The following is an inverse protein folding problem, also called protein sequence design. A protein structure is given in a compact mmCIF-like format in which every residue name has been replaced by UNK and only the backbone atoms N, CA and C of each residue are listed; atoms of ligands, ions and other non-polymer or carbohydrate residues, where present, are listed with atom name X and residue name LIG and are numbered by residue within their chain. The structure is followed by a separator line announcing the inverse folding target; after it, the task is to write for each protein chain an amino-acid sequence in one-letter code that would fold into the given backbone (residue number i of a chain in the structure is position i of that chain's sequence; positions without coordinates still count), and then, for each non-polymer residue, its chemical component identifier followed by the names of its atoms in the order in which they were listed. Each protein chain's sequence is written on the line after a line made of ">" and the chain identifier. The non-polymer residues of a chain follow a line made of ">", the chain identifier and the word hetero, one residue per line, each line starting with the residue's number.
data_IF_906234504257
#
_entry.id   IF_906234504257
#
_cell.length_a   1.000
_cell.length_b   1.000
_cell.length_c   1.000
_cell.angle_alpha   90.00
_cell.angle_beta   90.00
_cell.angle_gamma   90.00
#
_symmetry.space_group_name_H-M   'P 1'
#
loop_
_entity.id
_entity.type
_entity.pdbx_description
1 polymer ?
#
# COMPACT_ATOMS: atom_id res chain seq x y z
N UNK A 1 13.70 -0.60 7.97
CA UNK A 1 12.77 0.01 8.40
C UNK A 1 11.42 -0.70 8.15
N UNK A 2 10.27 -0.02 8.56
CA UNK A 2 9.21 -0.55 8.33
C UNK A 2 8.07 0.21 7.34
N UNK A 3 7.44 -0.37 6.42
CA UNK A 3 6.50 0.00 5.43
C UNK A 3 5.12 -0.41 5.09
N UNK A 4 4.36 0.28 4.88
CA UNK A 4 3.08 -0.21 4.09
C UNK A 4 3.36 -1.03 2.89
N UNK A 5 2.71 -1.99 2.95
CA UNK A 5 2.33 -3.10 1.85
C UNK A 5 1.83 -2.33 0.53
N UNK A 6 1.50 -0.78 0.55
CA UNK A 6 1.40 -0.16 -0.42
C UNK A 6 2.25 0.41 -1.62
N UNK A 7 3.58 0.29 -0.65
CA UNK A 7 4.59 0.68 -1.35
C UNK A 7 5.66 -0.61 -1.89
N UNK A 8 5.48 -1.39 -1.89
CA UNK A 8 6.37 -3.05 -1.72
C UNK A 8 6.37 -3.14 -3.00
N UNK A 9 6.15 -2.91 -4.37
CA UNK A 9 6.69 -2.90 -5.47
C UNK A 9 7.49 -1.70 -5.79
N UNK A 10 7.27 -0.65 -5.75
CA UNK A 10 7.88 0.46 -6.09
C UNK A 10 9.29 0.29 -5.21
N UNK A 11 9.28 0.19 -3.50
CA UNK A 11 10.78 -0.03 -2.77
C UNK A 11 11.34 -1.16 -3.46
N UNK A 12 10.64 -2.46 -4.06
CA UNK A 12 11.52 -3.46 -4.35
C UNK A 12 12.14 -3.34 -5.98
N UNK A 13 11.60 -1.98 -6.26
CA UNK A 13 12.46 -1.66 -7.80
C UNK A 13 13.48 -0.49 -7.42
N UNK A 14 13.81 0.33 -6.33
CA UNK A 14 14.19 1.38 -5.76
C UNK A 14 15.11 1.15 -5.11
N UNK A 15 15.00 0.20 -3.89
CA UNK A 15 16.39 -0.23 -3.00
C UNK A 15 17.30 -0.66 -3.45
N UNK A 16 17.30 -1.94 -4.51
CA UNK A 16 18.39 -2.69 -4.62
C UNK A 16 19.21 -2.08 -5.79
N UNK A 17 18.78 -0.71 -6.24
CA UNK A 17 19.88 0.43 -7.09
C UNK A 17 20.92 0.94 -5.94
N UNK A 18 19.84 2.03 -4.81
CA UNK A 18 20.83 2.53 -3.59
C UNK A 18 21.40 1.41 -2.58
N UNK A 19 21.37 -0.01 -2.56
CA UNK A 19 22.29 -0.93 -1.79
C UNK A 19 24.09 -0.93 -2.91
N UNK A 20 23.09 -1.17 -4.38
CA UNK A 20 24.73 -1.28 -5.00
C UNK A 20 25.38 -0.22 -5.01
N UNK A 21 24.57 1.31 -5.05
CA UNK A 21 25.38 2.36 -4.98
C UNK A 21 25.97 2.57 -3.86
N UNK A 22 26.39 2.42 -2.77
CA UNK A 22 26.30 3.15 -1.56
C UNK A 22 26.75 1.92 -0.72
N UNK A 23 26.66 0.55 -1.24
CA UNK A 23 27.20 -0.68 -0.09
C UNK A 23 26.17 -0.35 0.75
N UNK A 24 25.45 0.01 1.66
CA UNK A 24 24.37 0.04 2.33
C UNK A 24 23.70 -1.27 2.53
N UNK A 25 23.14 -1.98 3.30
CA UNK A 25 21.93 -3.12 3.17
C UNK A 25 20.59 -2.55 3.46
N UNK A 26 19.51 -2.54 3.05
CA UNK A 26 18.04 -2.17 3.52
C UNK A 26 17.33 -3.26 3.93
N UNK A 27 16.73 -3.52 4.98
CA UNK A 27 16.22 -4.23 5.99
C UNK A 27 14.32 -3.81 6.01
N UNK A 28 13.48 -4.36 4.55
CA UNK A 28 12.38 -3.76 5.10
C UNK A 28 11.11 -4.87 5.37
N UNK A 29 10.27 -4.82 6.83
CA UNK A 29 9.45 -5.03 7.00
C UNK A 29 8.30 -4.64 6.86
N UNK A 30 7.24 -4.75 5.83
CA UNK A 30 6.13 -4.48 5.40
C UNK A 30 4.88 -4.95 6.62
N UNK A 31 4.39 -3.77 6.60
CA UNK A 31 3.36 -3.75 7.69
C UNK A 31 2.05 -3.28 7.17
N UNK A 32 1.51 -3.46 8.22
CA UNK A 32 -0.13 -2.67 7.90
C UNK A 32 -0.11 -1.74 9.30
N UNK A 33 -0.62 -0.43 9.27
CA UNK A 33 -0.73 0.51 10.28
C UNK A 33 -0.56 0.47 11.73
N UNK A 34 -1.74 -1.18 12.31
CA UNK A 34 -1.77 -1.46 12.84
C UNK A 34 -0.59 -2.07 13.74
N UNK A 35 0.13 -2.92 12.82
CA UNK A 35 1.64 -3.74 12.81
C UNK A 35 2.87 -2.84 13.08
N UNK A 36 3.00 -1.39 12.84
CA UNK A 36 4.21 -0.71 12.13
C UNK A 36 4.00 0.00 13.54
N UNK A 37 2.78 0.79 14.27
CA UNK A 37 2.56 1.31 15.49
C UNK A 37 2.39 0.15 16.80
N UNK A 38 2.61 -0.72 16.51
CA UNK A 38 2.67 -1.16 17.71
C UNK A 38 3.76 -2.28 17.78
N UNK A 39 4.52 -2.23 16.50
CA UNK A 39 6.22 -2.22 17.25
C UNK A 39 7.01 -1.08 17.38
N UNK A 40 6.67 -0.44 16.92
CA UNK A 40 7.03 1.58 17.26
C UNK A 40 6.67 1.30 19.22
N UNK A 41 5.68 1.05 19.71
CA UNK A 41 5.05 1.92 20.92
C UNK A 41 5.86 0.49 21.53
N UNK A 42 6.06 -0.71 20.86
CA UNK A 42 7.47 -1.67 21.87
C UNK A 42 8.54 -1.38 21.98
N UNK A 43 9.09 -0.26 21.06
CA UNK A 43 10.40 0.35 20.73
C UNK A 43 10.90 -0.43 20.66
N UNK A 44 10.70 -1.26 19.26
CA UNK A 44 11.44 -2.06 18.67
C UNK A 44 12.04 -0.68 17.41
N UNK A 45 13.63 -1.02 17.41
CA UNK A 45 14.78 0.03 16.58
C UNK A 45 14.15 -0.22 14.87
N UNK A 46 14.19 0.85 14.36
CA UNK A 46 13.61 1.30 13.09
C UNK A 46 14.51 2.43 12.62
N UNK A 47 15.26 2.64 11.36
CA UNK A 47 15.41 4.01 10.97
C UNK A 47 14.56 4.97 10.17
N UNK A 48 13.98 3.84 9.53
CA UNK A 48 12.46 4.76 8.46
C UNK A 48 11.66 3.81 8.86
N UNK A 49 10.18 4.76 8.75
CA UNK A 49 8.83 4.55 8.74
C UNK A 49 8.04 5.24 7.71
N UNK A 50 7.78 4.09 6.86
CA UNK A 50 6.21 4.52 5.70
C UNK A 50 5.44 4.07 5.49
N UNK A 51 4.73 4.92 6.10
CA UNK A 51 3.40 5.06 6.64
C UNK A 51 2.06 6.44 5.91
N UNK A 52 1.14 6.64 6.57
CA UNK A 52 -0.01 7.27 5.78
C UNK A 52 0.96 8.64 6.81
N UNK A 53 0.46 9.57 6.01
CA UNK A 53 0.86 10.98 6.35
C UNK A 53 0.34 11.63 7.50
N UNK A 54 -0.51 11.39 8.00
CA UNK A 54 -1.20 11.62 9.07
C UNK A 54 -0.40 10.66 10.58
N UNK A 55 -0.40 9.34 10.39
CA UNK A 55 0.43 8.43 10.64
C UNK A 55 1.99 9.35 11.30
N UNK A 56 2.98 9.76 10.29
CA UNK A 56 3.93 10.31 10.52
C UNK A 56 3.54 11.62 11.74
N UNK A 57 2.88 12.25 10.81
CA UNK A 57 1.98 13.81 11.99
C UNK A 57 1.94 13.17 13.87
N UNK A 58 1.31 12.32 14.16
CA UNK A 58 1.42 11.68 14.75
C UNK A 58 2.50 10.98 15.68
N UNK A 59 3.25 10.38 14.71
CA UNK A 59 4.39 9.70 15.07
C UNK A 59 5.48 11.05 15.42
N UNK A 60 5.43 12.14 15.01
CA UNK A 60 6.77 13.21 15.13
C UNK A 60 5.88 13.98 16.15
N UNK A 61 4.71 14.11 16.29
CA UNK A 61 4.21 14.44 17.84
C UNK A 61 4.59 13.74 19.32
N UNK A 62 4.30 12.22 18.69
CA UNK A 62 4.88 11.48 20.26
C UNK A 62 6.55 11.52 20.22
N UNK A 63 7.10 12.14 19.22
CA UNK A 63 9.06 12.58 19.43
C UNK A 63 9.59 11.27 18.34
N UNK A 64 8.62 10.01 17.97
CA UNK A 64 9.18 8.97 17.60
C UNK A 64 9.93 9.19 16.33
N UNK A 65 9.50 10.00 15.77
CA UNK A 65 10.18 10.09 14.07
C UNK A 65 10.68 11.72 14.48
N UNK A 66 11.60 12.19 13.80
CA UNK A 66 12.48 13.59 13.63
C UNK A 66 11.31 14.52 13.01
N UNK A 67 10.90 15.66 13.80
CA UNK A 67 10.03 16.85 13.22
C UNK A 67 11.17 17.20 11.79
N UNK A 68 9.61 17.61 10.93
CA UNK A 68 9.77 18.23 9.60
C UNK A 68 10.89 17.59 8.85
N UNK A 69 11.26 15.92 9.08
CA UNK A 69 12.13 15.43 8.52
C UNK A 69 11.82 14.34 7.40
N UNK A 70 10.27 14.42 7.22
CA UNK A 70 9.35 13.72 6.19
C UNK A 70 9.69 13.98 5.09
N UNK A 71 9.41 12.81 4.08
CA UNK A 71 9.13 12.80 2.55
C UNK A 71 7.83 12.51 2.27
N UNK A 72 7.38 13.21 1.32
CA UNK A 72 6.13 12.84 0.96
C UNK A 72 6.25 11.91 -0.32
N UNK A 73 5.51 10.53 -0.05
CA UNK A 73 6.51 9.50 -1.15
C UNK A 73 4.90 9.72 -2.42
N UNK A 74 4.01 10.06 -2.51
CA UNK A 74 3.25 10.21 -3.00
C UNK A 74 1.96 9.00 -2.81
N UNK A 75 1.51 8.73 -3.49
CA UNK A 75 -0.08 7.68 -3.43
C UNK A 75 0.02 6.55 -4.04
N UNK A 76 -0.94 5.60 -3.96
CA UNK A 76 -1.21 3.84 -5.21
C UNK A 76 -2.32 4.33 -4.84
N UNK A 77 -3.32 3.86 -5.76
CA UNK A 77 -4.50 3.34 -6.09
C UNK A 77 -4.88 2.27 -5.89
N UNK A 78 -5.94 1.98 -5.64
CA UNK A 78 -6.70 0.64 -5.15
C UNK A 78 -6.72 -0.09 -6.67
N UNK A 79 -6.58 -1.69 -6.36
CA UNK A 79 -6.60 -2.54 -7.45
C UNK A 79 -7.59 -3.99 -7.10
N UNK A 80 -7.77 -4.39 -7.99
CA UNK A 80 -8.58 -5.86 -8.20
C UNK A 80 -7.52 -6.87 -8.13
N UNK A 81 -7.68 -8.25 -7.47
CA UNK A 81 -6.87 -9.22 -7.81
C UNK A 81 -7.63 -10.59 -7.76
N UNK A 82 -7.79 -11.70 -8.75
CA UNK A 82 -8.23 -12.69 -8.61
C UNK A 82 -7.46 -13.87 -7.95
N UNK A 83 -7.93 -15.24 -8.01
CA UNK A 83 -7.13 -16.34 -7.46
C UNK A 83 -6.61 -16.65 -9.00
N UNK A 84 -5.53 -17.59 -9.30
CA UNK A 84 -5.11 -17.71 -10.30
C UNK A 84 -5.87 -18.80 -11.17
N UNK A 85 -6.08 -18.24 -12.68
CA UNK A 85 -7.14 -19.12 -13.48
C UNK A 85 -8.65 -18.64 -13.84
N UNK A 86 -8.81 -17.20 -12.41
CA UNK A 86 -10.49 -16.48 -13.10
C UNK A 86 -10.21 -15.60 -14.62
N UNK A 87 -11.48 -16.34 -14.80
CA UNK A 87 -11.46 -15.19 -16.20
C UNK A 87 -11.76 -13.58 -16.04
N UNK A 88 -10.82 -13.13 -16.46
CA UNK A 88 -10.33 -11.92 -16.13
C UNK A 88 -11.65 -10.93 -16.48
N UNK A 89 -12.21 -10.32 -15.24
CA UNK A 89 -13.44 -9.29 -15.09
C UNK A 89 -13.14 -7.86 -15.95
N UNK A 90 -14.04 -7.63 -16.55
CA UNK A 90 -14.31 -6.29 -16.94
C UNK A 90 -14.68 -5.37 -15.68
N UNK A 91 -13.50 -4.52 -15.51
CA UNK A 91 -13.49 -3.33 -14.52
C UNK A 91 -13.41 -2.01 -15.13
N UNK A 92 -13.01 -1.67 -16.46
CA UNK A 92 -12.63 -0.69 -17.03
C UNK A 92 -13.83 0.61 -16.96
N UNK A 93 -15.03 0.21 -16.35
CA UNK A 93 -15.89 1.33 -16.41
C UNK A 93 -16.61 0.86 -14.60
N UNK A 94 -17.22 2.23 -14.23
CA UNK A 94 -18.01 1.70 -12.67
C UNK A 94 -18.91 0.63 -13.12
N UNK A 95 -19.74 0.84 -13.79
CA UNK A 95 -21.00 0.03 -14.23
C UNK A 95 -20.56 -1.85 -14.24
N UNK A 96 -18.99 -1.67 -14.70
CA UNK A 96 -19.09 -3.16 -15.26
C UNK A 96 -18.51 -3.42 -13.86
N UNK A 97 -17.19 -2.98 -13.41
CA UNK A 97 -16.67 -2.79 -12.44
C UNK A 97 -18.38 -3.07 -11.06
N UNK A 98 -18.82 -2.52 -10.78
CA UNK A 98 -20.01 -2.67 -10.10
C UNK A 98 -20.82 -4.10 -9.93
N UNK A 99 -20.65 -4.58 -11.14
CA UNK A 99 -21.30 -5.81 -12.05
C UNK A 99 -20.72 -7.16 -11.04
N UNK A 100 -19.16 -6.97 -11.64
CA UNK A 100 -17.77 -8.12 -11.27
C UNK A 100 -18.47 -8.05 -9.43
N UNK A 101 -18.24 -6.98 -8.92
CA UNK A 101 -18.48 -6.87 -7.20
C UNK A 101 -19.59 -7.79 -7.05
N UNK A 102 -21.00 -7.25 -7.67
CA UNK A 102 -22.15 -7.89 -7.43
C UNK A 102 -22.74 -9.53 -7.57
N UNK A 103 -21.44 -10.12 -8.49
CA UNK A 103 -21.58 -11.58 -9.02
C UNK A 103 -20.53 -12.12 -8.33
N UNK A 104 -19.47 -11.36 -7.99
CA UNK A 104 -18.83 -12.38 -7.18
C UNK A 104 -19.42 -12.79 -5.89
N UNK A 105 -19.00 -14.01 -5.32
CA UNK A 105 -19.66 -15.20 -4.47
C UNK A 105 -19.11 -14.43 -3.10
N UNK A 106 -17.70 -14.15 -3.10
CA UNK A 106 -17.11 -13.44 -1.86
C UNK A 106 -15.67 -12.34 -2.55
N UNK A 107 -15.62 -11.23 -1.80
CA UNK A 107 -14.73 -10.47 -1.91
C UNK A 107 -14.29 -9.94 -0.82
N UNK A 108 -13.04 -10.63 -0.96
CA UNK A 108 -11.63 -10.37 0.46
C UNK A 108 -11.04 -9.08 0.06
N UNK A 109 -11.22 -8.25 1.39
CA UNK A 109 -10.11 -6.87 1.82
C UNK A 109 -9.55 -6.67 3.14
N UNK A 110 -8.41 -6.03 3.71
CA UNK A 110 -8.08 -6.35 4.59
C UNK A 110 -8.69 -4.90 5.75
N UNK A 111 -9.90 -5.21 6.77
CA UNK A 111 -10.34 -4.33 7.40
C UNK A 111 -9.23 -3.34 8.02
N UNK A 112 -8.29 -4.13 8.47
CA UNK A 112 -7.07 -2.81 9.11
C UNK A 112 -6.32 -1.93 8.32
N UNK A 113 -6.55 -2.15 6.60
CA UNK A 113 -5.68 -1.76 5.91
C UNK A 113 -5.86 -0.32 5.17
N UNK A 114 -5.34 0.08 4.77
CA UNK A 114 -5.51 1.41 4.06
C UNK A 114 -6.15 1.31 2.77
N UNK A 115 -6.14 -0.13 2.12
CA UNK A 115 -6.90 -0.07 1.58
C UNK A 115 -8.06 -0.93 1.58
N UNK A 116 -8.23 -1.40 2.80
CA UNK A 116 -9.63 -2.02 2.72
C UNK A 116 -10.77 -0.88 3.20
N UNK A 117 -10.11 0.29 4.16
CA UNK A 117 -10.54 1.37 4.27
C UNK A 117 -11.17 2.14 3.41
N UNK A 118 -10.73 2.76 1.83
CA UNK A 118 -10.65 3.09 1.06
C UNK A 118 -12.12 2.18 -0.11
N UNK A 119 -11.87 0.50 -0.18
CA UNK A 119 -12.71 0.08 -0.57
C UNK A 119 -14.17 -0.14 -0.09
N UNK A 120 -14.13 0.24 1.27
CA UNK A 120 -16.08 0.62 2.01
C UNK A 120 -15.92 1.96 1.42
N UNK A 121 -15.24 3.14 1.11
CA UNK A 121 -15.37 4.27 0.66
C UNK A 121 -15.85 4.22 -0.65
N UNK A 122 -15.48 3.13 -1.54
CA UNK A 122 -15.59 2.95 -3.49
C UNK A 122 -17.27 1.97 -2.91
N UNK A 123 -17.55 1.61 -1.88
CA UNK A 123 -18.34 0.80 -2.13
C UNK A 123 -20.26 1.67 -2.22
N UNK A 124 -19.32 2.83 -0.75
CA UNK A 124 -20.48 4.07 -0.72
C UNK A 124 -20.52 4.61 -1.73
N UNK A 125 -19.81 4.90 -2.47
CA UNK A 125 -19.65 5.72 -3.44
C UNK A 125 -20.62 4.95 -4.75
N UNK A 126 -20.53 4.30 -4.51
CA UNK A 126 -21.28 3.29 -5.73
C UNK A 126 -22.51 2.86 -5.35
N UNK A 127 -22.72 3.22 -3.91
CA UNK A 127 -24.59 3.10 -3.38
C UNK A 127 -25.08 1.72 -3.36
N UNK A 128 -23.72 0.37 -2.80
CA UNK A 128 -23.95 -0.73 -2.80
C UNK A 128 -23.56 -1.36 -1.70
N UNK A 129 -23.36 -0.38 -0.60
CA UNK A 129 -22.41 -1.24 1.00
C UNK A 129 -23.58 -1.99 1.57
N UNK A 130 -24.63 -1.98 0.77
CA UNK A 130 -25.96 -2.68 1.80
C UNK A 130 -25.40 -4.12 1.02
N UNK A 131 -25.88 -4.36 -0.44
CA UNK A 131 -26.15 -5.51 -1.01
C UNK A 131 -24.47 -6.52 -1.30
N UNK A 132 -23.48 -5.35 -1.21
CA UNK A 132 -22.20 -6.43 -0.64
C UNK A 132 -21.67 -6.57 0.77
N UNK A 133 -22.64 -6.33 1.83
CA UNK A 133 -22.31 -6.33 2.95
C UNK A 133 -22.25 -8.25 3.41
N UNK A 134 -23.19 -9.01 3.05
CA UNK A 134 -22.86 -10.64 3.02
C UNK A 134 -21.61 -10.78 2.38
N UNK A 135 -21.18 -10.05 0.73
CA UNK A 135 -20.63 -10.92 0.03
C UNK A 135 -18.70 -10.04 0.43
N UNK A 136 -18.63 -9.65 1.35
CA UNK A 136 -17.16 -9.12 2.00
C UNK A 136 -16.98 -9.86 2.82
N UNK A 137 -15.68 -10.47 2.82
CA UNK A 137 -14.77 -10.52 4.10
C UNK A 137 -13.73 -10.00 4.73
N UNK A 138 -13.72 -9.34 5.47
CA UNK A 138 -12.39 -8.67 5.94
C UNK A 138 -11.64 -10.12 6.56
N UNK A 139 -10.32 -9.89 5.93
CA UNK A 139 -8.93 -10.92 6.63
C UNK A 139 -7.72 -9.66 6.89
N UNK A 140 -6.95 -10.39 7.72
CA UNK A 140 -5.44 -9.64 7.99
C UNK A 140 -4.81 -10.06 6.94
N UNK A 141 -4.97 -11.54 5.96
CA UNK A 141 -4.06 -11.98 4.90
C UNK A 141 -5.19 -12.05 4.10
N UNK A 142 -5.75 -11.29 3.16
CA UNK A 142 -6.58 -10.98 2.16
C UNK A 142 -5.98 -12.02 0.91
N UNK A 143 -4.73 -11.88 0.39
CA UNK A 143 -4.15 -12.91 -0.32
C UNK A 143 -4.36 -14.29 -0.22
N UNK A 144 -3.97 -14.50 1.15
CA UNK A 144 -4.21 -16.18 1.29
C UNK A 144 -5.65 -16.59 1.12
N UNK A 145 -6.46 -15.50 1.10
CA UNK A 145 -8.33 -15.85 1.18
C UNK A 145 -8.80 -16.16 -0.11
N UNK A 146 -7.96 -15.14 -1.05
CA UNK A 146 -8.05 -15.34 -2.33
C UNK A 146 -7.11 -16.28 -3.02
N UNK A 147 -6.13 -17.15 -2.56
CA UNK A 147 -5.32 -18.06 -2.95
C UNK A 147 -5.93 -19.11 -3.08
N UNK A 148 -6.73 -19.29 -1.37
CA UNK A 148 -7.24 -20.46 -1.49
C UNK A 148 -8.36 -20.55 -2.46
N UNK A 149 -9.17 -19.93 -2.94
CA UNK A 149 -10.17 -19.56 -3.72
C UNK A 149 -11.64 -19.81 -3.04
N UNK A 150 -11.61 -19.79 -0.84
CA UNK A 150 -12.28 -19.50 -0.73
C UNK A 150 -13.42 -18.10 -0.79
N UNK A 151 -12.51 -16.85 -1.03
CA UNK A 151 -12.97 -15.17 -1.96
C UNK A 151 -12.60 -15.73 -3.48
N UNK A 152 -13.03 -15.35 -4.70
CA UNK A 152 -12.90 -15.42 -6.17
C UNK A 152 -11.92 -13.94 -6.32
N UNK A 153 -12.49 -12.91 -5.79
CA UNK A 153 -11.49 -11.78 -6.15
C UNK A 153 -11.32 -10.82 -4.43
N UNK A 154 -9.93 -10.13 -4.45
CA UNK A 154 -9.78 -9.11 -3.41
C UNK A 154 -9.21 -7.44 -3.78
N UNK A 155 -9.41 -7.10 -2.54
CA UNK A 155 -8.94 -5.79 -2.69
C UNK A 155 -7.69 -5.72 -2.19
N UNK A 156 -7.09 -4.71 -2.99
CA UNK A 156 -5.78 -4.44 -2.27
C UNK A 156 -5.17 -3.42 -2.83
N UNK A 157 -3.73 -2.21 -2.38
CA UNK A 157 -3.42 -1.55 -3.33
C UNK A 157 -2.28 -1.53 -4.21
N UNK A 158 -2.45 -1.26 -5.12
CA UNK A 158 -1.59 -1.55 -6.97
C UNK A 158 -0.22 -1.78 -6.60
N UNK A 159 0.77 -1.44 -5.62
CA UNK A 159 1.83 -1.73 -5.85
C UNK A 159 1.72 -3.02 -4.63
N UNK A 160 1.45 -3.45 -3.82
CA UNK A 160 1.22 -4.77 -3.55
C UNK A 160 0.48 -5.78 -4.23
N UNK A 161 -0.67 -5.61 -4.14
CA UNK A 161 -1.19 -6.15 -5.84
C UNK A 161 -0.21 -7.13 -7.08
N UNK A 162 0.70 -5.91 -7.19
CA UNK A 162 1.61 -5.91 -8.53
C UNK A 162 2.86 -7.37 -8.40
N UNK A 163 2.55 -7.50 -7.06
CA UNK A 163 3.96 -8.51 -6.00
C UNK A 163 3.57 -9.64 -5.81
N UNK A 164 2.36 -9.85 -5.77
CA UNK A 164 1.30 -11.21 -5.52
C UNK A 164 1.48 -12.36 -6.74
N UNK A 165 2.98 -13.28 -6.86
CA UNK A 165 3.02 -13.76 -6.94
C UNK A 165 1.76 -14.88 -7.59
N UNK A 166 1.26 -15.55 -6.63
CA UNK A 166 0.05 -16.21 -6.46
C UNK A 166 -1.18 -16.03 -6.74
N UNK A 167 -1.62 -14.64 -6.85
CA UNK A 167 -2.84 -13.93 -7.33
C UNK A 167 -2.88 -13.64 -8.89
N UNK A 168 -3.84 -13.47 -9.64
CA UNK A 168 -4.04 -12.57 -10.72
C UNK A 168 -3.99 -11.21 -10.46
N UNK A 169 -3.27 -10.22 -10.68
CA UNK A 169 -3.27 -8.96 -11.12
C UNK A 169 -4.35 -8.55 -11.97
N UNK A 170 -5.64 -8.33 -12.07
CA UNK A 170 -6.81 -7.54 -12.56
C UNK A 170 -6.23 -6.45 -13.08
N UNK A 171 -6.03 -5.16 -12.55
CA UNK A 171 -5.36 -3.83 -12.30
C UNK A 171 -6.14 -2.98 -11.67
N UNK A 172 -6.17 -2.10 -11.99
CA UNK A 172 -6.46 -0.43 -10.90
C UNK A 172 -8.27 -0.61 -10.99
N UNK A 173 -8.90 -0.10 -10.16
CA UNK A 173 -9.99 0.40 -9.98
C UNK A 173 -10.31 1.06 -11.22
N UNK A 174 -11.95 1.93 -11.47
CA UNK A 174 -11.97 2.59 -12.14
C UNK A 174 -11.89 4.32 -11.42
N UNK A 175 -10.93 5.19 -12.78
CA UNK A 175 -10.37 6.15 -12.22
C UNK A 175 -11.98 6.97 -11.47
N UNK A 176 -12.73 6.86 -11.46
CA UNK A 176 -14.06 7.91 -11.09
C UNK A 176 -14.70 7.52 -9.61
N UNK A 177 -14.49 6.17 -8.99
CA UNK A 177 -14.43 5.79 -8.19
C UNK A 177 -12.97 5.46 -7.20
N UNK A 178 -12.25 5.67 -7.96
CA UNK A 178 -10.46 5.35 -7.30
C UNK A 178 -10.66 5.97 -5.81
N UNK A 179 -10.45 5.06 -5.52
CA UNK A 179 -9.19 5.92 -3.61
C UNK A 179 -8.21 5.47 -3.57
N UNK A 180 -7.58 6.02 -3.18
CA UNK A 180 -5.79 6.65 -3.05
C UNK A 180 -5.29 6.20 -1.46
N UNK A 181 -4.58 5.34 -1.46
CA UNK A 181 -3.30 5.19 0.16
C UNK A 181 -2.44 5.93 0.04
N UNK A 182 -2.57 7.18 0.56
CA UNK A 182 -1.22 8.05 0.93
C UNK A 182 -0.18 7.67 1.56
N UNK A 183 1.25 7.92 1.38
CA UNK A 183 2.34 7.83 2.02
C UNK A 183 3.80 8.64 1.84
N UNK A 184 4.05 8.82 3.03
CA UNK A 184 5.18 9.63 3.35
C UNK A 184 5.47 8.68 4.27
N UNK A 185 7.32 9.03 4.29
CA UNK A 185 8.59 8.35 4.92
C UNK A 185 8.86 9.29 5.87
N UNK A 186 9.19 9.19 7.22
CA UNK A 186 9.97 9.82 8.31
C UNK A 186 11.14 8.82 8.80
N UNK A 187 11.89 9.77 9.06
CA UNK A 187 13.10 9.49 10.03
C UNK A 187 12.95 9.20 11.56
N UNK A 188 13.50 8.04 11.57
CA UNK A 188 13.71 7.90 13.46
C UNK A 188 14.38 8.80 13.99
N UNK A 189 13.81 9.18 15.21
CA UNK A 189 14.43 9.59 16.19
C UNK A 189 15.79 9.69 17.11
N UNK A 190 15.37 8.02 16.86
CA UNK A 190 16.51 6.94 17.14
C UNK A 190 17.23 5.88 16.21
N UNK A 191 17.74 6.32 15.35
CA UNK A 191 17.88 5.74 13.98
C UNK A 191 19.67 5.43 14.35
N UNK A 192 19.63 4.27 14.47
CA UNK A 192 21.43 3.19 14.28
C UNK A 192 22.02 3.98 12.93
N UNK A 193 20.83 4.17 12.08
CA UNK A 193 22.24 3.99 10.78
C UNK A 193 21.22 5.48 10.40
N UNK A 194 21.31 6.85 11.24
CA UNK A 194 20.35 7.48 10.80
C UNK A 194 21.44 8.52 9.06
N UNK A 195 22.61 8.27 9.11
CA UNK A 195 23.33 9.25 8.13
C UNK A 195 22.40 7.94 6.82
N UNK A 196 22.76 6.78 6.76
CA UNK A 196 22.27 5.76 5.41
C UNK A 196 20.96 6.13 5.08
N UNK A 197 19.90 6.44 6.26
CA UNK A 197 19.07 6.52 6.47
C UNK A 197 18.00 7.47 5.66
N UNK A 198 18.83 8.80 6.32
CA UNK A 198 19.04 10.35 5.35
C UNK A 198 19.19 10.32 3.85
N UNK A 199 20.54 9.63 3.42
CA UNK A 199 20.70 8.73 2.51
C UNK A 199 19.27 8.95 1.65
N UNK A 200 18.95 7.64 1.83
CA UNK A 200 17.85 6.33 1.56
C UNK A 200 16.81 7.60 1.33
N UNK A 201 15.98 8.29 2.40
CA UNK A 201 15.21 9.57 1.54
C UNK A 201 15.81 10.13 0.78
N UNK A 202 16.77 10.85 0.82
CA UNK A 202 16.97 11.70 -0.48
C UNK A 202 17.30 10.66 -2.03
N UNK A 203 17.80 10.02 -1.85
CA UNK A 203 17.64 8.77 -2.68
C UNK A 203 16.21 8.98 -3.25
N UNK A 204 15.15 8.45 -2.64
CA UNK A 204 14.06 8.51 -3.07
C UNK A 204 12.81 9.10 -3.27
N UNK A 205 13.28 10.77 -3.31
CA UNK A 205 13.13 11.71 -3.33
C UNK A 205 13.98 12.10 -4.97
N UNK A 206 14.72 11.52 -5.57
CA UNK A 206 15.19 12.01 -7.04
C UNK A 206 14.19 11.61 -7.81
N UNK A 207 14.01 12.81 -8.55
CA UNK A 207 12.99 12.68 -9.86
C UNK A 207 13.47 11.66 -10.56
N UNK A 208 14.39 10.57 -11.02
CA UNK A 208 14.31 9.39 -12.01
C UNK A 208 14.06 8.11 -11.07
N UNK A 209 14.33 8.32 -9.41
CA UNK A 209 13.82 7.23 -8.88
C UNK A 209 12.34 7.17 -8.58
N UNK A 210 11.85 8.58 -8.67
CA UNK A 210 10.10 8.56 -8.43
C UNK A 210 9.34 8.00 -9.77
N UNK A 211 10.30 8.79 -10.99
CA UNK A 211 9.83 8.10 -12.13
C UNK A 211 9.83 6.00 -12.33
N UNK A 212 11.08 5.68 -11.81
CA UNK A 212 10.94 4.15 -11.41
C UNK A 212 9.62 3.86 -10.71
N UNK A 213 9.59 4.25 -9.26
CA UNK A 213 8.55 3.91 -8.82
C UNK A 213 6.69 4.23 -9.07
N UNK A 214 7.09 4.92 -9.93
CA UNK A 214 5.78 5.38 -10.83
C UNK A 214 5.49 4.45 -11.45
N UNK A 215 6.51 3.31 -12.31
CA UNK A 215 6.19 2.22 -12.76
C UNK A 215 5.75 1.27 -12.18
N UNK A 216 5.75 1.42 -10.66
CA UNK A 216 5.52 0.53 -10.04
C UNK A 216 4.30 0.53 -9.22
N UNK A 217 3.31 1.82 -9.60
CA UNK A 217 2.10 2.04 -9.02
C UNK A 217 2.07 2.98 -8.18
N UNK A 218 3.25 3.61 -7.49
CA UNK A 218 3.33 4.83 -6.39
C UNK A 218 3.29 6.17 -7.38
N UNK A 219 1.78 6.53 -7.76
CA UNK A 219 2.08 7.74 -8.33
C UNK A 219 2.84 9.10 -7.72
N UNK A 220 3.36 9.93 -8.06
CA UNK A 220 3.77 11.16 -7.42
C UNK A 220 3.11 12.05 -6.45
N UNK A 221 3.77 12.75 -5.59
CA UNK A 221 3.01 13.86 -5.21
C UNK A 221 2.59 14.63 -6.44
N UNK A 222 1.32 15.21 -5.87
CA UNK A 222 0.90 16.22 -7.34
C UNK A 222 1.65 17.27 -6.88
N UNK A 223 1.91 18.01 -8.16
CA UNK A 223 2.65 19.33 -8.31
C UNK A 223 2.23 20.76 -7.49
N UNK A 224 2.98 21.20 -6.55
CA UNK A 224 2.19 21.92 -6.02
C UNK A 224 2.25 23.21 -7.32
#
# INVERSE_FOLDING_TARGET
>A
MFSTPAATAALKAAVPDFERATGHKVTIDFLNIAGTRGRINAGEPFDIAIVSPKAVDDLEQQGKLVKGASLNMGRTGLALVGHKGLARPDIGAVESFKRTLLNARLVAYSATGESGIGFLKVLEKMGISAEMKPRIRSSSNMASVVESGEAEIGITGVGAGLTYTQLEFIGPLPAAVQEYVYMAAGLSSNAKAGEAARSLLQYLADPAVVRTMSTRGLEPPAAK
#
